data_IF_274130394194
#
_entry.id   IF_274130394194
#
_cell.length_a   1.000
_cell.length_b   1.000
_cell.length_c   1.000
_cell.angle_alpha   90.00
_cell.angle_beta   90.00
_cell.angle_gamma   90.00
#
_symmetry.space_group_name_H-M   'P 1'
#
loop_
_entity.id
_entity.type
_entity.pdbx_description
1 polymer ?
#
# COMPACT_ATOMS: atom_id res chain seq x y z
N UNK A 1 0.29 -2.07 14.64
CA UNK A 1 -0.13 -3.16 13.81
C UNK A 1 1.22 -3.72 13.99
N UNK A 2 1.22 -5.54 13.50
CA UNK A 2 2.45 -6.24 12.93
C UNK A 2 2.35 -6.06 11.76
N UNK A 3 3.14 -6.60 10.79
CA UNK A 3 3.39 -5.98 9.31
C UNK A 3 2.22 -6.53 8.51
N UNK A 4 1.19 -7.51 9.00
CA UNK A 4 0.70 -8.59 8.22
C UNK A 4 -0.44 -7.53 8.11
N UNK A 5 -0.79 -7.25 9.28
CA UNK A 5 -2.40 -6.52 9.75
C UNK A 5 -1.96 -5.15 8.93
N UNK A 6 -1.03 -4.53 9.13
CA UNK A 6 -0.51 -3.50 8.56
C UNK A 6 -0.55 -2.91 6.37
N UNK A 7 -0.13 -4.25 6.77
CA UNK A 7 0.09 -4.21 5.03
C UNK A 7 -1.41 -4.99 4.43
N UNK A 8 -2.44 -5.22 5.09
CA UNK A 8 -3.72 -5.46 4.54
C UNK A 8 -4.52 -4.21 4.71
N UNK A 9 -4.33 -3.70 5.51
CA UNK A 9 -5.43 -2.25 5.67
C UNK A 9 -4.76 -1.15 4.76
N UNK A 10 -3.14 -1.78 4.65
CA UNK A 10 -2.55 -0.51 3.57
C UNK A 10 -3.05 -0.74 2.13
N UNK A 11 -3.04 -1.77 2.03
CA UNK A 11 -3.78 -2.63 0.61
C UNK A 11 -5.16 -2.08 0.45
N UNK A 12 -6.02 -1.95 1.32
CA UNK A 12 -7.22 -1.55 1.45
C UNK A 12 -7.29 -0.22 0.82
N UNK A 13 -6.55 0.56 2.00
CA UNK A 13 -7.03 1.99 1.69
C UNK A 13 -6.86 2.40 0.34
N UNK A 14 -5.21 1.68 -0.33
CA UNK A 14 -4.92 1.84 -1.61
C UNK A 14 -6.03 1.29 -2.55
N UNK A 15 -7.48 0.91 -2.48
CA UNK A 15 -8.54 0.23 -2.94
C UNK A 15 -8.26 -1.06 -4.35
N UNK A 16 -6.57 -1.68 -3.36
CA UNK A 16 -6.34 -2.68 -3.97
C UNK A 16 -7.03 -3.97 -4.02
N UNK A 17 -7.66 -4.21 -2.44
CA UNK A 17 -8.37 -5.01 -1.93
C UNK A 17 -9.76 -4.53 -1.85
N UNK A 18 -11.14 -5.88 -1.65
CA UNK A 18 -12.28 -5.50 -1.63
C UNK A 18 -12.27 -4.94 -0.03
N UNK A 19 -13.15 -3.84 0.32
CA UNK A 19 -13.74 -3.45 1.58
C UNK A 19 -13.97 -4.80 2.84
N UNK A 20 -13.75 -4.40 3.91
CA UNK A 20 -13.26 -5.14 4.44
C UNK A 20 -12.75 -6.62 4.86
N UNK A 21 -11.75 -6.49 3.74
CA UNK A 21 -10.99 -7.87 3.14
C UNK A 21 -9.93 -7.60 4.64
N UNK A 22 -9.34 -6.59 4.85
CA UNK A 22 -8.27 -6.24 6.09
C UNK A 22 -8.37 -6.66 7.49
N UNK A 23 -9.73 -6.85 7.86
CA UNK A 23 -10.61 -6.47 9.00
C UNK A 23 -11.09 -8.18 9.30
N UNK A 24 -11.62 -8.80 8.22
CA UNK A 24 -12.57 -10.09 8.58
C UNK A 24 -11.44 -11.10 9.11
N UNK A 25 -11.79 -11.39 10.20
CA UNK A 25 -10.31 -12.78 11.00
C UNK A 25 -11.01 -14.36 10.11
N UNK A 26 -9.81 -14.71 9.99
CA UNK A 26 -9.97 -15.79 9.12
C UNK A 26 -10.70 -17.06 9.69
N UNK A 27 -11.03 -17.15 10.93
CA UNK A 27 -12.06 -18.53 10.91
C UNK A 27 -13.58 -17.73 10.79
N UNK A 28 -13.87 -16.31 10.04
CA UNK A 28 -15.26 -15.89 10.33
C UNK A 28 -15.59 -15.85 9.02
N UNK A 29 -16.86 -17.42 8.84
CA UNK A 29 -17.40 -17.17 7.57
C UNK A 29 -17.74 -16.62 6.57
N UNK A 30 -17.95 -15.22 7.11
CA UNK A 30 -17.66 -14.32 5.83
C UNK A 30 -16.41 -13.81 5.23
N UNK A 31 -15.14 -14.58 5.44
CA UNK A 31 -13.86 -14.91 4.97
C UNK A 31 -14.09 -15.37 3.59
N UNK A 32 -14.52 -17.02 3.92
CA UNK A 32 -15.20 -17.88 2.84
C UNK A 32 -16.00 -17.10 1.86
N UNK A 33 -16.63 -16.19 2.10
CA UNK A 33 -17.54 -15.70 1.01
C UNK A 33 -16.79 -14.55 0.23
N UNK A 34 -15.90 -13.60 0.96
CA UNK A 34 -15.17 -12.70 0.68
C UNK A 34 -14.34 -13.21 -0.69
N UNK A 35 -13.55 -14.80 -0.32
CA UNK A 35 -13.21 -15.37 -1.30
C UNK A 35 -13.38 -15.49 -2.57
N UNK A 36 -14.72 -15.85 -2.82
CA UNK A 36 -15.51 -15.82 -3.81
C UNK A 36 -15.73 -15.21 -4.84
N UNK A 37 -15.80 -13.33 -4.00
CA UNK A 37 -15.44 -12.17 -4.69
C UNK A 37 -15.15 -11.80 -5.71
N UNK A 38 -13.61 -11.72 -5.46
CA UNK A 38 -12.65 -11.67 -6.32
C UNK A 38 -12.61 -11.54 -7.86
N UNK A 39 -13.21 -12.85 -8.14
CA UNK A 39 -13.52 -13.26 -9.75
C UNK A 39 -14.68 -12.36 -10.50
N UNK A 40 -15.38 -12.18 -9.64
CA UNK A 40 -16.48 -11.22 -10.12
C UNK A 40 -16.21 -9.85 -10.58
N UNK A 41 -15.20 -9.26 -9.34
CA UNK A 41 -15.07 -7.73 -9.73
C UNK A 41 -14.06 -7.66 -10.53
N UNK A 42 -12.98 -8.77 -10.40
CA UNK A 42 -11.92 -8.62 -11.59
C UNK A 42 -12.69 -8.93 -13.09
N UNK A 43 -13.67 -9.66 -13.74
CA UNK A 43 -14.30 -9.58 -14.84
C UNK A 43 -14.81 -8.47 -14.85
N UNK A 44 -15.03 -7.46 -14.38
CA UNK A 44 -15.82 -6.20 -14.32
C UNK A 44 -14.27 -5.20 -14.53
N UNK A 45 -13.20 -5.22 -13.84
CA UNK A 45 -12.26 -4.09 -14.02
C UNK A 45 -11.66 -4.76 -15.52
N UNK A 46 -12.12 -6.17 -16.15
CA UNK A 46 -11.17 -6.41 -17.62
C UNK A 46 -12.17 -5.58 -18.17
N UNK A 47 -13.63 -6.08 -18.10
CA UNK A 47 -14.78 -4.65 -18.80
C UNK A 47 -14.12 -3.56 -19.16
N UNK A 48 -13.78 -2.87 -18.42
CA UNK A 48 -13.73 -1.82 -17.81
C UNK A 48 -12.46 -1.15 -18.76
N UNK A 49 -11.31 -2.06 -18.74
CA UNK A 49 -10.06 -1.65 -19.05
C UNK A 49 -9.00 -1.58 -17.64
N UNK A 50 -9.78 -1.17 -16.37
CA UNK A 50 -9.20 -0.71 -15.68
C UNK A 50 -7.86 -1.27 -15.04
N UNK A 51 -6.79 -0.79 -15.09
CA UNK A 51 -5.01 -1.28 -14.71
C UNK A 51 -4.59 -0.72 -13.67
N UNK A 52 -3.63 -1.34 -13.33
CA UNK A 52 -2.98 -1.01 -12.13
C UNK A 52 -2.57 0.33 -11.79
N UNK A 53 -2.12 0.76 -12.65
CA UNK A 53 -1.68 2.16 -12.82
C UNK A 53 -2.52 3.41 -12.67
N UNK A 54 -3.95 2.93 -12.98
CA UNK A 54 -5.45 3.85 -12.73
C UNK A 54 -5.80 3.58 -11.40
N UNK A 55 -5.26 2.53 -10.64
CA UNK A 55 -5.66 2.32 -8.93
C UNK A 55 -4.28 3.01 -8.18
N UNK A 56 -3.30 2.47 -8.34
CA UNK A 56 -2.03 2.75 -7.78
C UNK A 56 -1.60 4.34 -8.17
N UNK A 57 -1.81 5.76 -7.69
CA UNK A 57 -1.62 6.77 -7.92
C UNK A 57 -1.17 7.10 -6.86
N UNK A 58 -0.30 8.85 -7.48
CA UNK A 58 0.02 9.32 -6.14
C UNK A 58 -1.02 9.51 -4.59
N UNK A 59 -2.21 9.84 -4.96
CA UNK A 59 -3.49 9.83 -4.35
C UNK A 59 -3.71 8.58 -3.24
N UNK A 60 -3.45 7.38 -3.60
CA UNK A 60 -3.38 5.79 -3.22
C UNK A 60 -2.53 5.53 -2.64
N UNK A 61 -1.53 6.04 -2.97
CA UNK A 61 0.02 5.93 -1.91
C UNK A 61 -0.31 6.77 -0.70
N UNK A 62 -0.64 8.17 -0.84
CA UNK A 62 -1.20 9.23 0.12
C UNK A 62 -2.13 8.37 1.13
N UNK A 63 -3.50 7.86 0.44
CA UNK A 63 -4.22 7.33 1.70
C UNK A 63 -3.13 6.40 2.33
N UNK A 64 -2.48 5.23 1.58
CA UNK A 64 -1.97 3.95 2.12
C UNK A 64 -1.25 4.51 3.22
N UNK A 65 -0.30 5.26 3.16
CA UNK A 65 0.34 6.79 4.14
C UNK A 65 -0.19 6.80 5.51
N UNK A 66 -1.86 7.87 5.05
CA UNK A 66 -2.54 7.88 5.75
C UNK A 66 -2.68 7.13 6.94
N UNK A 67 -2.98 5.93 6.36
CA UNK A 67 -3.84 4.90 7.39
C UNK A 67 -2.77 3.97 8.13
N UNK A 68 -1.73 3.99 7.49
CA UNK A 68 -0.31 3.10 8.17
C UNK A 68 -0.03 4.41 9.42
N UNK A 69 0.05 5.53 9.33
CA UNK A 69 0.40 6.37 10.22
C UNK A 69 -1.33 6.67 11.61
N UNK A 70 -2.40 6.20 11.16
CA UNK A 70 -3.41 6.49 11.71
C UNK A 70 -3.63 5.20 12.77
N UNK A 71 -2.58 4.22 12.01
CA UNK A 71 -2.86 2.76 12.46
C UNK A 71 -1.77 2.03 13.53
N UNK A 72 -1.05 3.36 14.09
CA UNK A 72 0.72 3.14 14.21
C UNK A 72 1.15 1.63 13.28
N UNK A 73 1.12 1.46 12.02
CA UNK A 73 1.31 0.17 11.00
C UNK A 73 2.86 0.39 11.32
N UNK A 74 3.66 -0.95 11.23
CA UNK A 74 4.75 -1.59 10.96
C UNK A 74 5.61 -0.36 10.16
N UNK A 75 6.75 -0.24 10.77
CA UNK A 75 7.84 0.28 10.09
C UNK A 75 8.23 -0.16 8.43
N UNK A 76 7.95 -1.85 8.52
CA UNK A 76 7.94 -2.22 7.54
C UNK A 76 7.28 -2.06 6.33
N UNK A 77 6.38 -1.03 6.41
CA UNK A 77 5.62 -1.20 5.60
C UNK A 77 6.23 0.00 4.44
N UNK A 78 6.92 0.97 4.97
CA UNK A 78 7.47 1.86 4.24
C UNK A 78 8.09 1.23 3.24
N UNK A 79 8.94 0.20 3.50
CA UNK A 79 9.75 -0.46 2.53
C UNK A 79 8.91 -0.94 1.30
N UNK A 80 7.91 -1.76 1.93
CA UNK A 80 6.86 -2.08 0.54
C UNK A 80 6.34 -1.14 -0.16
N UNK A 81 5.50 -0.04 0.68
CA UNK A 81 5.00 0.95 -0.56
C UNK A 81 5.87 1.74 -1.00
N UNK A 82 7.52 1.44 -0.87
CA UNK A 82 8.22 2.26 -1.83
C UNK A 82 8.46 1.89 -2.69
N UNK A 83 8.66 -0.43 -2.69
CA UNK A 83 8.44 -1.05 -3.63
C UNK A 83 7.54 -1.11 -4.75
N UNK A 84 6.14 -0.89 -4.31
CA UNK A 84 5.14 -0.54 -4.81
C UNK A 84 5.57 0.28 -5.91
N UNK A 85 5.62 1.91 -5.26
CA UNK A 85 5.41 3.03 -5.82
C UNK A 85 6.62 2.98 -6.88
N UNK A 86 7.58 2.07 -6.99
CA UNK A 86 8.80 2.04 -7.95
C UNK A 86 8.16 1.36 -9.12
N UNK A 87 7.85 0.12 -8.88
CA UNK A 87 6.68 -0.46 -10.45
C UNK A 87 6.08 0.12 -10.55
N UNK A 88 5.85 1.45 -10.59
CA UNK A 88 4.45 1.97 -11.73
C UNK A 88 5.06 3.67 -11.62
N UNK A 89 6.52 3.88 -11.65
CA UNK A 89 7.38 4.75 -11.85
C UNK A 89 7.24 6.08 -10.91
N UNK A 90 6.37 6.15 -10.22
CA UNK A 90 5.69 7.11 -9.06
C UNK A 90 6.70 7.39 -7.78
N UNK A 91 7.93 6.55 -7.56
CA UNK A 91 9.10 6.97 -6.19
C UNK A 91 9.66 8.54 -6.86
N UNK A 92 9.88 8.73 -7.48
CA UNK A 92 10.40 10.29 -7.49
C UNK A 92 9.39 11.12 -6.90
N UNK A 93 7.71 10.99 -7.77
CA UNK A 93 6.99 12.15 -6.86
C UNK A 93 6.84 11.22 -5.64
N UNK A 94 6.66 10.32 -5.01
CA UNK A 94 6.21 9.89 -4.03
C UNK A 94 7.22 9.71 -3.04
N UNK A 95 8.28 9.73 -3.21
CA UNK A 95 9.41 10.85 -2.35
C UNK A 95 9.72 11.95 -2.35
N UNK A 96 9.39 12.40 -3.20
CA UNK A 96 9.32 14.69 -3.09
C UNK A 96 7.62 14.53 -2.32
N UNK A 97 6.69 14.36 -2.25
CA UNK A 97 6.16 14.07 -1.45
C UNK A 97 6.01 13.75 0.17
N UNK A 98 6.76 12.93 0.06
CA UNK A 98 6.95 12.17 1.65
C UNK A 98 8.18 13.29 2.64
N UNK A 99 8.45 13.94 1.61
CA UNK A 99 9.85 15.08 2.03
C UNK A 99 9.34 16.24 2.41
N UNK A 100 8.06 16.33 2.42
CA UNK A 100 7.60 18.06 2.20
C UNK A 100 6.41 17.76 3.29
N UNK A 101 5.79 17.02 4.49
CA UNK A 101 4.95 17.24 5.09
C UNK A 101 5.58 16.69 6.55
N UNK A 102 4.91 17.52 7.30
CA UNK A 102 5.41 17.17 9.24
C UNK A 102 5.64 16.13 9.66
N UNK A 103 5.10 14.92 9.34
CA UNK A 103 4.78 14.02 10.12
C UNK A 103 6.08 12.91 9.79
N UNK A 104 7.42 13.80 10.42
CA UNK A 104 8.54 13.75 9.05
C UNK A 104 9.57 12.73 9.18
N UNK A 105 9.94 11.92 10.42
CA UNK A 105 10.96 11.59 11.02
C UNK A 105 11.69 9.96 10.61
N UNK A 106 10.38 9.39 10.83
CA UNK A 106 10.48 7.55 10.57
C UNK A 106 10.53 7.43 9.38
N UNK A 107 11.06 6.48 9.04
CA UNK A 107 11.75 6.39 7.63
C UNK A 107 11.87 7.23 6.44
N UNK A 108 12.40 8.57 6.80
CA UNK A 108 12.93 9.05 6.10
C UNK A 108 14.46 8.56 5.11
N UNK A 109 15.43 7.42 6.43
CA UNK A 109 16.58 7.29 5.73
C UNK A 109 15.91 6.21 4.87
N UNK A 110 15.25 5.10 4.99
CA UNK A 110 14.38 4.31 3.81
C UNK A 110 14.24 5.06 2.70
N UNK A 111 13.34 5.98 2.76
CA UNK A 111 13.28 6.49 1.49
C UNK A 111 14.73 7.50 0.77
N UNK A 112 15.34 8.14 1.11
CA UNK A 112 16.47 8.43 1.00
C UNK A 112 17.56 7.42 0.28
N UNK A 113 17.27 6.55 1.05
CA UNK A 113 18.01 4.72 -0.04
C UNK A 113 17.65 4.22 -0.90
N UNK A 114 16.41 4.42 -1.13
CA UNK A 114 15.16 4.07 -2.24
C UNK A 114 15.33 4.70 -3.17
N UNK A 115 15.63 6.43 -3.19
CA UNK A 115 15.94 7.06 -4.18
C UNK A 115 17.47 6.84 -4.99
N UNK A 116 18.24 6.60 -3.85
CA UNK A 116 19.83 6.64 -4.16
C UNK A 116 20.02 4.67 -4.91
N UNK A 117 19.11 4.51 -5.54
CA UNK A 117 19.39 3.25 -6.73
C UNK A 117 19.73 2.20 -5.11
N UNK A 118 20.16 2.17 -4.38
CA UNK A 118 20.50 0.71 -3.70
C UNK A 118 20.20 -0.17 -3.06
N UNK A 119 18.94 -0.61 -2.78
CA UNK A 119 18.09 -1.12 -1.78
C UNK A 119 18.99 -2.03 -0.85
N UNK A 120 19.93 -2.58 -1.19
CA UNK A 120 20.90 -3.46 -0.08
C UNK A 120 22.17 -2.98 0.63
N UNK A 121 21.64 -1.58 1.15
CA UNK A 121 22.37 -0.80 2.28
C UNK A 121 22.21 -0.65 2.91
N UNK A 122 20.93 -1.56 3.66
CA UNK A 122 20.48 -1.83 4.76
C UNK A 122 21.38 -3.04 5.60
N UNK A 123 22.38 -2.70 6.02
CA UNK A 123 23.13 -3.29 7.18
C UNK A 123 23.14 -3.02 7.91
#
# INVERSE_FOLDING_TARGET
MYTENSMASTIEAMRMSLPYSSSTPVEDPLKLDECRLPGKYLLNLIKMDLKLKDIITLKSLHNAMVTVMALVGSTNVVLHLIAIARLEEHLQSFATFWSSGILMEIGKDAMIAAISEDPMSFK
#
